data_IF_388599303516
#
_entry.id   IF_388599303516
#
_cell.length_a   1.000
_cell.length_b   1.000
_cell.length_c   1.000
_cell.angle_alpha   90.00
_cell.angle_beta   90.00
_cell.angle_gamma   90.00
#
_symmetry.space_group_name_H-M   'P 1'
#
loop_
_entity.id
_entity.type
_entity.pdbx_description
1 polymer ?
#
# COMPACT_ATOMS: atom_id res chain seq x y z
N UNK A 1 -17.24 -3.98 3.63
CA UNK A 1 -16.18 -2.77 3.09
C UNK A 1 -14.73 -3.32 3.94
N UNK A 2 -13.80 -3.65 2.86
CA UNK A 2 -12.62 -3.50 3.45
C UNK A 2 -11.61 -2.40 3.18
N UNK A 3 -10.41 -2.07 4.20
CA UNK A 3 -9.29 -1.44 4.34
C UNK A 3 -8.41 -1.50 4.00
N UNK A 4 -7.38 -1.37 2.85
CA UNK A 4 -5.83 -1.81 2.57
C UNK A 4 -5.10 -0.75 4.00
N UNK A 5 -4.25 -1.82 4.38
CA UNK A 5 -3.18 -1.19 5.25
C UNK A 5 -1.92 -1.85 4.71
N UNK A 6 -0.66 -0.35 4.76
CA UNK A 6 0.89 -0.99 4.61
C UNK A 6 1.32 -0.02 5.47
N UNK A 7 2.79 -0.15 5.61
CA UNK A 7 3.83 0.35 6.27
C UNK A 7 4.91 -0.21 6.16
N UNK A 8 5.73 0.77 6.45
CA UNK A 8 7.35 1.09 5.73
C UNK A 8 7.92 0.61 4.63
N UNK A 9 7.47 1.71 3.94
CA UNK A 9 7.60 1.50 1.97
C UNK A 9 8.97 2.12 2.25
N UNK A 10 10.17 2.28 2.83
CA UNK A 10 11.49 2.68 2.81
C UNK A 10 11.46 2.91 1.01
N UNK A 11 10.96 3.99 0.52
CA UNK A 11 10.99 4.32 -1.64
C UNK A 11 10.93 2.91 -1.77
N UNK A 12 10.51 2.34 -1.72
CA UNK A 12 10.83 0.69 -2.33
C UNK A 12 9.60 0.64 -3.70
N UNK A 13 9.52 1.55 -4.44
CA UNK A 13 8.46 1.37 -5.63
C UNK A 13 8.21 0.26 -6.05
N UNK A 14 8.86 -0.39 -6.64
CA UNK A 14 8.67 -2.12 -6.73
C UNK A 14 7.72 -2.26 -6.03
N UNK A 15 7.81 -2.59 -4.48
CA UNK A 15 7.31 -3.39 -3.78
C UNK A 15 5.76 -2.45 -3.29
N UNK A 16 5.54 -1.20 -3.72
CA UNK A 16 4.79 -0.30 -3.50
C UNK A 16 3.57 -0.49 -4.85
N UNK A 17 3.90 -0.58 -5.97
CA UNK A 17 3.60 -0.77 -7.21
C UNK A 17 2.69 -1.99 -6.80
N UNK A 18 3.26 -3.15 -6.18
CA UNK A 18 2.55 -4.93 -6.34
C UNK A 18 1.61 -4.61 -5.42
N UNK A 19 1.81 -3.95 -4.29
CA UNK A 19 0.95 -3.89 -3.30
C UNK A 19 -0.41 -2.73 -4.14
N UNK A 20 0.03 -1.47 -4.98
CA UNK A 20 -1.39 -0.96 -5.46
C UNK A 20 -2.34 -2.21 -6.20
N UNK A 21 -1.58 -2.70 -7.30
CA UNK A 21 -2.33 -4.39 -7.97
C UNK A 21 -2.95 -4.75 -7.13
N UNK A 22 -2.65 -5.52 -6.04
CA UNK A 22 -3.09 -6.41 -5.16
C UNK A 22 -4.42 -5.73 -4.60
N UNK A 23 -4.49 -4.18 -4.65
CA UNK A 23 -5.42 -3.51 -3.52
C UNK A 23 -6.72 -2.78 -4.56
N UNK A 24 -6.04 -3.16 -6.39
CA UNK A 24 -7.07 -2.77 -7.41
C UNK A 24 -7.69 -3.97 -7.52
N UNK A 25 -7.43 -4.91 -7.19
CA UNK A 25 -7.96 -6.35 -7.83
C UNK A 25 -8.95 -6.22 -6.44
N UNK A 26 -8.82 -6.09 -5.71
CA UNK A 26 -9.13 -6.24 -4.25
C UNK A 26 -10.79 -5.26 -4.11
N UNK A 27 -10.59 -4.27 -4.78
CA UNK A 27 -11.80 -3.21 -5.10
C UNK A 27 -11.23 -2.29 -3.77
N UNK A 28 -10.41 -2.21 -3.26
CA UNK A 28 -9.44 -1.56 -1.79
C UNK A 28 -9.67 0.13 -2.54
N UNK A 29 -10.47 0.64 -1.51
CA UNK A 29 -11.07 2.23 -1.98
C UNK A 29 -10.04 3.08 -1.04
N UNK A 30 -9.84 2.54 0.01
CA UNK A 30 -9.64 2.88 0.92
C UNK A 30 -8.19 2.50 1.49
N UNK A 31 -7.08 3.55 1.59
CA UNK A 31 -5.55 2.58 2.06
C UNK A 31 -5.36 3.32 3.28
N UNK A 32 -4.24 2.79 4.61
CA UNK A 32 -3.97 3.94 5.22
C UNK A 32 -2.36 2.83 5.31
N UNK A 33 -1.62 4.11 5.16
CA UNK A 33 0.10 3.81 4.99
C UNK A 33 0.81 4.22 6.28
N UNK A 34 1.02 3.73 7.69
CA UNK A 34 1.25 3.45 8.69
C UNK A 34 2.95 3.20 9.49
N UNK A 35 4.14 3.44 8.43
CA UNK A 35 4.90 3.69 8.43
C UNK A 35 5.96 4.09 7.82
N UNK A 36 7.11 4.45 7.75
CA UNK A 36 7.98 5.28 6.82
C UNK A 36 8.12 5.13 5.42
N UNK A 37 7.34 6.07 4.53
CA UNK A 37 7.49 6.14 3.63
C UNK A 37 8.98 6.34 2.71
N UNK A 38 9.80 7.41 3.27
CA UNK A 38 11.20 7.56 3.17
C UNK A 38 11.79 7.92 4.30
N UNK A 39 13.11 7.11 4.17
CA UNK A 39 13.98 7.15 5.34
C UNK A 39 15.29 6.92 5.09
#
# INVERSE_FOLDING_TARGET
>A
MIIGVVADTHDNLNKVSKVIEVFKEKNIEIVLHAGDYIA
#
